data_IF_926446591789
#
_entry.id   IF_926446591789
#
_cell.length_a   1.000
_cell.length_b   1.000
_cell.length_c   1.000
_cell.angle_alpha   90.00
_cell.angle_beta   90.00
_cell.angle_gamma   90.00
#
_symmetry.space_group_name_H-M   'P 1'
#
loop_
_entity.id
_entity.type
_entity.pdbx_description
1 polymer ?
#
# COMPACT_ATOMS: atom_id res chain seq x y z
N UNK A 1 5.17 -5.32 46.93
CA UNK A 1 5.00 -5.69 46.06
C UNK A 1 4.00 -5.79 44.79
N UNK A 2 4.44 -5.02 44.19
CA UNK A 2 3.24 -4.37 43.01
C UNK A 2 3.65 -4.11 41.34
N UNK A 3 4.80 -5.18 41.19
CA UNK A 3 5.57 -5.03 39.87
C UNK A 3 4.70 -5.87 38.87
N UNK A 4 4.50 -7.27 38.93
CA UNK A 4 3.99 -7.64 37.41
C UNK A 4 2.78 -6.55 37.24
N UNK A 5 1.98 -6.09 37.70
CA UNK A 5 0.74 -5.26 37.08
C UNK A 5 1.53 -4.38 35.89
N UNK A 6 2.45 -3.54 36.16
CA UNK A 6 3.12 -2.49 35.53
C UNK A 6 3.71 -3.03 34.22
N UNK A 7 4.05 -4.94 34.29
CA UNK A 7 4.39 -5.21 33.29
C UNK A 7 3.75 -5.83 32.02
N UNK A 8 2.66 -5.88 32.35
CA UNK A 8 1.38 -6.24 31.83
C UNK A 8 0.89 -5.27 31.04
N UNK A 9 0.94 -3.89 31.50
CA UNK A 9 -0.10 -3.39 30.92
C UNK A 9 1.65 -2.86 30.07
N UNK A 10 2.62 -2.59 30.10
CA UNK A 10 3.99 -1.88 29.12
C UNK A 10 3.50 -3.48 28.17
N UNK A 11 2.88 -4.34 28.14
CA UNK A 11 3.39 -5.98 27.11
C UNK A 11 2.45 -5.31 26.70
N UNK A 12 0.87 -5.15 26.97
CA UNK A 12 -0.29 -4.83 26.39
C UNK A 12 -0.16 -3.77 25.55
N UNK A 13 0.13 -2.39 25.85
CA UNK A 13 0.17 -1.55 24.98
C UNK A 13 1.59 -1.52 24.08
N UNK A 14 2.30 -2.64 23.92
CA UNK A 14 3.61 -2.50 23.12
C UNK A 14 3.07 -3.33 22.15
N UNK A 15 1.92 -4.52 21.81
CA UNK A 15 1.19 -5.16 21.37
C UNK A 15 0.07 -4.62 20.99
N UNK A 16 -0.60 -3.59 21.13
CA UNK A 16 -1.61 -2.44 20.74
C UNK A 16 -0.60 -1.59 19.42
N UNK A 17 0.19 -1.51 20.01
CA UNK A 17 1.27 -0.16 18.91
C UNK A 17 1.50 -1.23 17.61
N UNK A 18 2.08 -2.26 18.13
CA UNK A 18 2.55 -3.09 16.59
C UNK A 18 1.21 -3.23 15.94
N UNK A 19 -0.18 -3.88 16.44
CA UNK A 19 -0.67 -4.24 15.91
C UNK A 19 -1.87 -3.08 14.79
N UNK A 20 -1.10 -1.47 15.31
CA UNK A 20 -1.78 -0.47 14.61
C UNK A 20 -0.90 -0.38 13.45
N UNK A 21 0.68 -0.22 13.84
CA UNK A 21 1.39 -0.01 13.35
C UNK A 21 1.05 -0.32 11.46
N UNK A 22 0.61 -1.66 11.08
CA UNK A 22 0.64 -1.83 10.02
C UNK A 22 -0.77 -1.25 8.57
N UNK A 23 -1.43 -0.46 9.73
CA UNK A 23 -2.15 0.40 8.76
C UNK A 23 -1.99 1.78 8.65
N UNK A 24 -0.64 2.26 8.54
CA UNK A 24 0.16 3.41 8.66
C UNK A 24 1.12 3.52 7.71
N UNK A 25 1.79 2.28 6.81
CA UNK A 25 2.36 1.53 5.68
C UNK A 25 1.80 2.69 4.40
N UNK A 26 2.49 3.69 3.65
CA UNK A 26 2.43 4.05 2.78
C UNK A 26 3.47 4.44 1.67
N UNK A 27 3.40 4.38 0.36
CA UNK A 27 4.49 4.47 -0.13
C UNK A 27 4.55 5.45 -1.12
N UNK A 28 3.75 6.62 -0.78
CA UNK A 28 4.00 7.69 -1.19
C UNK A 28 5.28 8.11 -2.10
N UNK A 29 6.08 8.17 -0.96
CA UNK A 29 7.63 8.44 -1.08
C UNK A 29 8.24 7.80 -2.62
N UNK A 30 7.71 7.03 -2.86
CA UNK A 30 7.89 6.57 -4.39
C UNK A 30 6.98 6.75 -5.61
N UNK A 31 5.97 7.61 -5.18
CA UNK A 31 5.26 8.07 -6.03
C UNK A 31 6.40 8.91 -7.09
N UNK A 32 7.13 9.71 -6.90
CA UNK A 32 8.06 10.42 -8.24
C UNK A 32 8.59 9.64 -8.66
N UNK A 33 8.93 8.66 -8.23
CA UNK A 33 10.26 7.58 -9.23
C UNK A 33 9.23 6.76 -10.05
N UNK A 34 7.88 6.55 -9.59
CA UNK A 34 6.93 5.28 -10.46
C UNK A 34 6.53 6.37 -11.66
N UNK A 35 6.10 7.85 -10.99
CA UNK A 35 5.38 8.79 -12.30
C UNK A 35 6.72 8.95 -13.14
N UNK A 36 7.85 8.86 -12.56
CA UNK A 36 8.78 9.22 -13.94
C UNK A 36 9.04 7.96 -15.14
N UNK A 37 8.99 7.02 -13.85
CA UNK A 37 8.80 5.72 -15.03
C UNK A 37 8.15 5.45 -15.73
N UNK A 38 6.82 5.52 -15.29
CA UNK A 38 5.75 5.45 -16.18
C UNK A 38 5.98 6.07 -17.06
N UNK A 39 5.42 7.65 -16.70
CA UNK A 39 5.44 8.55 -17.96
C UNK A 39 6.99 8.32 -18.91
N UNK A 40 8.00 8.24 -18.36
CA UNK A 40 8.83 7.61 -20.01
C UNK A 40 8.25 6.26 -20.52
N UNK A 41 7.68 5.47 -20.12
CA UNK A 41 7.20 4.38 -20.86
C UNK A 41 5.76 4.90 -21.53
N UNK A 42 5.05 5.41 -21.06
CA UNK A 42 3.65 5.63 -21.63
C UNK A 42 3.66 7.08 -22.84
N UNK A 43 5.32 8.14 -22.29
CA UNK A 43 5.24 9.01 -23.48
C UNK A 43 4.26 10.54 -22.95
N UNK A 44 3.81 10.36 -21.75
CA UNK A 44 2.50 11.22 -21.26
C UNK A 44 2.63 11.31 -19.81
N UNK A 45 2.48 12.40 -19.59
CA UNK A 45 3.18 12.61 -18.16
C UNK A 45 1.26 11.61 -16.92
N UNK A 46 2.23 11.21 -16.24
CA UNK A 46 1.14 10.11 -14.91
C UNK A 46 1.55 10.72 -13.68
N UNK A 47 0.30 11.02 -13.21
CA UNK A 47 0.07 11.52 -11.86
C UNK A 47 -0.42 10.67 -10.80
N UNK A 48 -0.52 10.42 -9.56
CA UNK A 48 -0.57 9.42 -8.87
C UNK A 48 -1.02 10.01 -6.98
N UNK A 49 -2.05 9.88 -6.89
CA UNK A 49 -2.44 10.98 -5.78
C UNK A 49 -1.94 10.11 -4.35
N UNK A 50 -1.62 8.65 -4.34
CA UNK A 50 -1.24 8.24 -3.23
C UNK A 50 -1.61 6.67 -3.17
N UNK A 51 -0.25 6.16 -2.81
CA UNK A 51 0.12 4.28 -2.97
C UNK A 51 0.02 3.79 -1.54
N UNK A 52 -0.65 2.69 -1.51
CA UNK A 52 -0.78 2.08 0.06
C UNK A 52 -0.32 0.65 -0.24
N UNK A 53 0.17 0.16 0.84
CA UNK A 53 0.93 -1.43 0.71
C UNK A 53 -0.55 -1.65 2.40
N UNK A 54 -0.88 -2.75 2.10
CA UNK A 54 -1.93 -3.83 2.68
C UNK A 54 -1.29 -5.04 3.25
N UNK A 55 -1.45 -5.71 4.57
CA UNK A 55 -0.88 -7.03 4.98
C UNK A 55 -2.01 -8.11 4.60
N UNK A 56 -3.33 -7.07 5.08
CA UNK A 56 -4.18 -8.19 5.27
C UNK A 56 -5.66 -7.77 4.60
N UNK A 57 -6.36 -9.49 3.83
CA UNK A 57 -6.05 -10.08 4.50
C UNK A 57 -5.13 -10.96 3.79
N UNK A 58 -4.96 -10.52 2.50
CA UNK A 58 -3.41 -10.70 1.36
C UNK A 58 -2.85 -9.69 1.43
N UNK A 59 -1.49 -9.96 1.40
CA UNK A 59 -0.43 -8.50 1.15
C UNK A 59 -1.18 -8.12 -0.37
N UNK A 60 -0.76 -6.37 -0.45
CA UNK A 60 -1.54 -5.82 -1.57
C UNK A 60 -1.39 -4.26 -1.59
N UNK A 61 -0.95 -4.34 -2.72
CA UNK A 61 -0.51 -2.30 -3.13
C UNK A 61 -1.97 -2.23 -3.99
N UNK A 62 -2.41 -0.88 -3.20
CA UNK A 62 -3.68 -0.02 -4.26
C UNK A 62 -3.01 1.59 -4.29
N UNK A 63 -3.22 1.67 -5.07
CA UNK A 63 -2.73 2.83 -5.87
C UNK A 63 -4.75 3.49 -6.20
N UNK A 64 -4.14 4.63 -5.80
CA UNK A 64 -5.52 5.57 -6.11
C UNK A 64 -5.27 6.62 -6.71
N UNK A 65 -6.18 7.29 -7.53
CA UNK A 65 -6.18 8.39 -8.44
C UNK A 65 -5.17 8.72 -9.24
N UNK A 66 -4.78 7.32 -9.96
CA UNK A 66 -4.38 7.97 -11.26
C UNK A 66 -4.63 8.78 -12.45
N UNK A 67 -4.16 9.26 -13.01
CA UNK A 67 -4.47 10.69 -14.11
C UNK A 67 -3.10 10.06 -15.35
N UNK A 68 -3.13 10.16 -16.50
CA UNK A 68 -2.39 10.11 -17.80
C UNK A 68 -2.92 11.08 -18.55
N UNK A 69 -1.99 11.81 -18.83
CA UNK A 69 -2.46 13.13 -20.12
C UNK A 69 -2.05 14.52 -19.36
N UNK A 70 -1.75 15.40 -20.52
CA UNK A 70 -1.53 16.96 -19.95
C UNK A 70 -2.84 17.55 -19.36
N UNK A 71 -3.98 16.62 -19.59
CA UNK A 71 -5.53 17.43 -19.51
C UNK A 71 -6.00 16.61 -18.61
N UNK A 72 -5.28 15.90 -18.07
CA UNK A 72 -6.27 14.02 -17.45
C UNK A 72 -7.11 13.34 -18.33
N UNK A 73 -6.52 13.12 -19.72
CA UNK A 73 -6.76 12.83 -20.62
C UNK A 73 -7.85 10.97 -20.47
N UNK A 74 -6.68 10.30 -19.55
CA UNK A 74 -7.59 9.18 -18.79
C UNK A 74 -7.05 9.12 -17.23
N UNK A 75 -8.42 8.70 -16.55
CA UNK A 75 -8.05 9.09 -14.77
C UNK A 75 -8.63 7.50 -14.61
N UNK A 76 -8.08 7.05 -13.77
CA UNK A 76 -8.75 5.83 -13.03
C UNK A 76 -9.09 6.19 -11.76
N UNK A 77 -9.74 5.55 -11.19
CA UNK A 77 -10.20 5.73 -9.51
C UNK A 77 -9.24 4.64 -8.70
N UNK A 78 -9.05 3.75 -8.91
CA UNK A 78 -8.16 2.99 -8.01
C UNK A 78 -7.48 1.61 -9.06
N UNK A 79 -5.95 1.19 -8.65
CA UNK A 79 -5.76 -0.01 -9.05
C UNK A 79 -5.39 -0.44 -8.28
N UNK A 80 -5.37 -2.16 -7.59
CA UNK A 80 -5.01 -3.13 -7.18
C UNK A 80 -4.18 -3.92 -7.28
N UNK A 81 -2.76 -4.24 -7.02
CA UNK A 81 -1.98 -5.04 -7.13
C UNK A 81 -1.72 -6.30 -6.21
N UNK A 82 -2.39 -7.60 -6.67
CA UNK A 82 -1.95 -8.55 -5.60
C UNK A 82 -1.18 -9.58 -6.17
N UNK A 83 -0.37 -10.20 -5.25
CA UNK A 83 0.53 -11.18 -5.68
C UNK A 83 -0.52 -12.21 -5.82
N UNK A 84 -0.16 -13.54 -7.55
CA UNK A 84 -0.98 -14.25 -7.63
C UNK A 84 -0.66 -15.38 -6.67
N UNK A 85 -1.80 -15.83 -6.06
CA UNK A 85 -2.21 -17.00 -5.23
C UNK A 85 -2.14 -18.41 -6.05
N UNK A 86 -0.66 -19.20 -5.71
CA UNK A 86 0.30 -20.15 -6.46
C UNK A 86 -1.47 -21.22 -5.88
N UNK A 87 -2.18 -20.73 -4.92
CA UNK A 87 -3.23 -22.34 -5.24
C UNK A 87 -4.55 -22.18 -6.16
N UNK A 88 -4.59 -21.14 -6.76
CA UNK A 88 -5.80 -21.40 -8.31
C UNK A 88 -5.05 -21.30 -9.48
N UNK A 89 -3.81 -22.43 -9.62
CA UNK A 89 -3.53 -22.65 -11.03
C UNK A 89 -4.66 -23.95 -11.25
N UNK A 90 -5.42 -23.44 -11.98
CA UNK A 90 -6.66 -24.36 -13.09
C UNK A 90 -5.79 -26.00 -13.13
N UNK A 91 -5.73 -27.08 -12.48
CA UNK A 91 -4.89 -28.16 -12.88
C UNK A 91 -5.28 -28.40 -14.10
N UNK A 92 -4.06 -28.25 -15.37
CA UNK A 92 -4.22 -28.65 -17.03
C UNK A 92 -4.50 -30.40 -16.88
#
# INVERSE_FOLDING_TARGET
MKWPKYKLIALALLLAIAAVLPFFITLDDYIPRIEQEASARLKQPVSIKNIRFSVLPLPHVTIAGICVGTTDDISFGTARVTPEDDAEKPKK
#
